data_IF_164749873341
#
_entry.id   IF_164749873341
#
_cell.length_a   1.000
_cell.length_b   1.000
_cell.length_c   1.000
_cell.angle_alpha   90.00
_cell.angle_beta   90.00
_cell.angle_gamma   90.00
#
_symmetry.space_group_name_H-M   'P 1'
#
loop_
_entity.id
_entity.type
_entity.pdbx_description
1 polymer ?
#
# COMPACT_ATOMS: atom_id res chain seq x y z
N UNK A 1 22.31 4.45 -16.29
CA UNK A 1 20.90 3.85 -16.68
C UNK A 1 20.68 3.15 -16.52
N UNK A 2 20.92 1.94 -16.26
CA UNK A 2 19.73 0.53 -16.49
C UNK A 2 18.57 0.94 -15.23
N UNK A 3 18.89 1.86 -13.82
CA UNK A 3 18.03 1.57 -12.53
C UNK A 3 17.03 2.42 -13.36
N UNK A 4 17.10 3.99 -14.48
CA UNK A 4 16.22 4.92 -14.86
C UNK A 4 15.71 4.05 -15.81
N UNK A 5 16.28 3.16 -16.76
CA UNK A 5 15.78 2.41 -17.82
C UNK A 5 14.33 1.50 -17.31
N UNK A 6 14.69 0.87 -15.91
CA UNK A 6 14.20 -0.57 -14.90
C UNK A 6 12.79 0.42 -14.62
N UNK A 7 12.74 1.89 -14.57
CA UNK A 7 11.99 2.35 -13.65
C UNK A 7 11.02 2.73 -15.04
N UNK A 8 11.51 3.46 -16.33
CA UNK A 8 10.96 3.69 -16.82
C UNK A 8 9.85 2.41 -17.90
N UNK A 9 10.53 1.50 -17.36
CA UNK A 9 9.49 -0.06 -17.98
C UNK A 9 8.70 -0.35 -17.19
N UNK A 10 8.87 -0.18 -15.65
CA UNK A 10 7.77 -0.75 -14.85
C UNK A 10 6.46 0.21 -14.77
N UNK A 11 6.96 1.45 -14.97
CA UNK A 11 6.12 2.45 -15.20
C UNK A 11 5.41 2.51 -16.56
N UNK A 12 5.66 2.28 -17.64
CA UNK A 12 5.16 1.73 -19.05
C UNK A 12 3.99 0.24 -18.84
N UNK A 13 4.71 -0.62 -18.13
CA UNK A 13 3.66 -2.33 -17.87
C UNK A 13 2.51 -1.40 -16.98
N UNK A 14 2.87 -1.10 -15.83
CA UNK A 14 1.66 -0.26 -14.93
C UNK A 14 0.85 0.26 -15.98
N UNK A 15 0.99 1.38 -16.95
CA UNK A 15 -0.06 1.84 -18.08
C UNK A 15 -0.48 1.03 -18.84
N UNK A 16 0.00 0.35 -19.32
CA UNK A 16 -0.17 -1.18 -20.27
C UNK A 16 -1.71 -1.87 -19.20
N UNK A 17 -1.30 -2.06 -18.25
CA UNK A 17 -2.25 -2.75 -17.48
C UNK A 17 -3.38 -2.11 -17.17
N UNK A 18 -3.12 -0.92 -16.60
CA UNK A 18 -4.28 -0.10 -16.19
C UNK A 18 -5.27 0.06 -17.94
N UNK A 19 -4.35 0.21 -18.66
CA UNK A 19 -5.23 0.32 -19.67
C UNK A 19 -5.94 -0.60 -20.50
N UNK A 20 -5.51 -2.13 -20.15
CA UNK A 20 -6.35 -2.75 -20.62
C UNK A 20 -7.30 -3.28 -19.58
N UNK A 21 -7.23 -2.95 -17.98
CA UNK A 21 -8.49 -2.64 -17.28
C UNK A 21 -9.18 -2.02 -17.68
N UNK A 22 -8.94 -0.97 -18.18
CA UNK A 22 -9.70 0.11 -18.66
C UNK A 22 -10.94 -0.02 -19.71
N UNK A 23 -9.88 -0.12 -20.93
CA UNK A 23 -10.38 -0.98 -22.34
C UNK A 23 -11.56 -1.79 -21.27
N UNK A 24 -11.10 -2.67 -21.05
CA UNK A 24 -11.78 -4.10 -20.61
C UNK A 24 -12.95 -3.53 -19.57
N UNK A 25 -13.09 -2.70 -18.37
CA UNK A 25 -14.05 -2.39 -17.76
C UNK A 25 -15.17 -1.25 -18.88
N UNK A 26 -14.74 -0.72 -19.65
CA UNK A 26 -15.47 -0.07 -20.98
C UNK A 26 -16.18 -0.83 -22.16
N UNK A 27 -15.55 -2.11 -22.17
CA UNK A 27 -16.63 -2.97 -23.02
C UNK A 27 -17.43 -3.49 -22.08
N UNK A 28 -17.20 -3.87 -20.66
CA UNK A 28 -17.82 -4.69 -19.88
C UNK A 28 -19.07 -3.96 -19.65
N UNK A 29 -18.84 -2.75 -19.53
CA UNK A 29 -20.13 -1.60 -19.36
C UNK A 29 -20.82 -1.49 -20.70
N UNK A 30 -20.31 -1.75 -21.72
CA UNK A 30 -21.01 -1.75 -22.95
C UNK A 30 -21.91 -2.81 -23.26
N UNK A 31 -21.81 -4.09 -22.39
CA UNK A 31 -22.58 -5.56 -23.07
C UNK A 31 -23.77 -5.58 -22.15
N UNK A 32 -23.98 -4.27 -21.48
CA UNK A 32 -25.41 -4.13 -20.55
C UNK A 32 -25.61 -5.63 -19.93
N UNK A 33 -24.93 -6.17 -19.44
CA UNK A 33 -24.90 -7.21 -18.84
C UNK A 33 -25.79 -7.26 -17.65
N UNK A 34 -26.92 -8.22 -17.52
CA UNK A 34 -27.69 -8.60 -16.01
C UNK A 34 -26.87 -9.29 -14.86
N UNK A 35 -26.78 -8.76 -13.74
CA UNK A 35 -25.96 -9.34 -12.75
C UNK A 35 -26.58 -10.56 -12.22
N UNK A 36 -27.92 -10.66 -12.39
CA UNK A 36 -28.61 -12.03 -11.98
C UNK A 36 -28.53 -13.07 -13.29
N UNK A 37 -28.96 -12.74 -14.27
CA UNK A 37 -28.16 -13.53 -15.74
C UNK A 37 -27.18 -13.77 -16.18
N UNK A 38 -26.91 -15.17 -16.63
CA UNK A 38 -25.28 -15.67 -17.52
C UNK A 38 -24.16 -15.27 -16.93
N UNK A 39 -23.06 -14.69 -17.59
CA UNK A 39 -21.63 -14.75 -16.77
C UNK A 39 -21.79 -13.87 -15.32
N UNK A 40 -22.89 -12.46 -15.55
CA UNK A 40 -22.52 -11.64 -14.59
C UNK A 40 -23.23 -12.25 -13.31
N UNK A 41 -23.98 -13.65 -13.62
CA UNK A 41 -24.35 -14.49 -12.14
C UNK A 41 -22.86 -15.12 -11.54
N UNK A 42 -21.86 -15.96 -12.11
CA UNK A 42 -20.66 -16.37 -12.10
C UNK A 42 -19.83 -15.62 -11.58
N UNK A 43 -19.96 -14.43 -11.88
CA UNK A 43 -18.38 -13.15 -11.76
C UNK A 43 -18.95 -13.28 -10.08
N UNK A 44 -20.52 -13.22 -10.02
CA UNK A 44 -20.97 -12.89 -8.46
C UNK A 44 -20.32 -13.71 -7.44
N UNK A 45 -20.62 -14.97 -7.67
CA UNK A 45 -20.71 -16.35 -6.83
C UNK A 45 -18.74 -16.42 -6.58
N UNK A 46 -18.09 -16.40 -8.22
CA UNK A 46 -16.48 -16.13 -7.59
C UNK A 46 -15.70 -15.41 -6.97
N UNK A 47 -16.66 -14.03 -7.18
CA UNK A 47 -15.90 -12.48 -6.29
C UNK A 47 -16.93 -12.95 -4.93
N UNK A 48 -17.77 -13.72 -4.52
CA UNK A 48 -18.07 -13.54 -3.45
C UNK A 48 -17.47 -14.72 -2.65
N UNK A 49 -17.23 -15.63 -3.05
CA UNK A 49 -16.70 -16.79 -2.73
C UNK A 49 -14.70 -16.50 -2.39
N UNK A 50 -14.47 -15.54 -3.24
CA UNK A 50 -12.95 -15.00 -3.21
C UNK A 50 -12.93 -14.46 -1.68
N UNK A 51 -13.81 -13.76 -1.66
CA UNK A 51 -13.89 -12.90 -0.37
C UNK A 51 -14.16 -13.93 0.67
N UNK A 52 -15.40 -14.54 1.30
CA UNK A 52 -15.13 -15.40 2.37
C UNK A 52 -14.23 -15.87 1.97
N UNK A 53 -13.27 -16.56 1.29
CA UNK A 53 -12.07 -17.62 1.45
C UNK A 53 -10.56 -16.60 2.20
N UNK A 54 -11.09 -15.28 1.91
CA UNK A 54 -10.05 -14.54 2.98
C UNK A 54 -10.43 -14.85 4.00
N UNK A 55 -11.46 -15.32 4.79
CA UNK A 55 -11.76 -15.04 5.93
C UNK A 55 -10.66 -16.47 6.69
N UNK A 56 -10.30 -17.69 5.45
CA UNK A 56 -9.35 -18.77 6.15
C UNK A 56 -8.46 -18.14 6.76
N UNK A 57 -7.55 -16.92 6.48
CA UNK A 57 -6.34 -16.18 7.28
C UNK A 57 -6.80 -16.01 8.49
N UNK A 58 -7.75 -15.63 8.85
CA UNK A 58 -8.26 -15.29 10.15
C UNK A 58 -8.50 -16.34 10.92
N UNK A 59 -9.42 -17.47 10.58
CA UNK A 59 -9.79 -18.67 11.20
C UNK A 59 -8.43 -19.35 11.27
N UNK A 60 -7.32 -19.83 10.46
CA UNK A 60 -6.12 -20.14 10.86
C UNK A 60 -5.29 -19.53 11.92
N UNK A 61 -5.09 -18.02 11.83
CA UNK A 61 -4.66 -17.32 13.02
C UNK A 61 -5.18 -17.41 14.44
N UNK A 62 -6.55 -18.11 14.58
CA UNK A 62 -7.57 -18.03 15.87
C UNK A 62 -7.14 -19.34 16.62
N UNK A 63 -7.31 -20.39 15.52
CA UNK A 63 -7.33 -22.05 15.80
C UNK A 63 -5.56 -22.71 15.91
N UNK A 64 -5.38 -22.83 16.84
CA UNK A 64 -3.64 -23.66 17.03
C UNK A 64 -4.04 -24.68 16.87
N UNK A 65 -4.66 -25.58 16.40
CA UNK A 65 -4.14 -26.39 15.81
C UNK A 65 -3.60 -26.24 14.20
N UNK A 66 -4.32 -25.28 13.66
CA UNK A 66 -3.98 -25.13 12.11
C UNK A 66 -2.36 -24.00 12.10
N UNK A 67 -2.31 -24.22 13.34
CA UNK A 67 -0.71 -22.95 13.58
C UNK A 67 0.13 -23.60 12.66
N UNK A 68 0.29 -25.19 12.49
CA UNK A 68 1.04 -25.74 11.98
C UNK A 68 1.22 -25.89 10.13
N UNK A 69 -0.27 -25.42 9.46
CA UNK A 69 -0.30 -25.64 8.32
C UNK A 69 -0.18 -24.75 7.66
N UNK A 70 1.16 -25.08 7.04
CA UNK A 70 1.59 -23.58 6.00
C UNK A 70 2.13 -22.74 6.30
N UNK A 71 3.25 -22.00 5.80
CA UNK A 71 4.08 -20.85 5.83
C UNK A 71 2.96 -19.83 6.37
N UNK A 72 3.49 -18.87 7.41
CA UNK A 72 2.20 -17.43 7.66
C UNK A 72 2.45 -16.87 6.64
N UNK A 73 3.50 -16.52 5.94
CA UNK A 73 3.71 -15.22 4.78
C UNK A 73 2.62 -15.83 3.74
N UNK A 74 2.39 -17.45 3.17
CA UNK A 74 1.46 -17.58 2.22
C UNK A 74 0.27 -17.58 2.39
N UNK A 75 -0.19 -17.38 3.56
CA UNK A 75 -1.76 -17.28 4.20
C UNK A 75 -2.19 -15.97 4.19
N UNK A 76 -0.90 -15.23 4.32
CA UNK A 76 -1.04 -13.44 4.48
C UNK A 76 -1.54 -12.46 2.73
N UNK A 77 -0.09 -13.96 2.02
CA UNK A 77 0.27 -13.50 0.33
C UNK A 77 -1.70 -14.06 0.29
N UNK A 78 -2.20 -14.86 0.80
CA UNK A 78 -3.00 -15.82 -0.08
C UNK A 78 -4.29 -14.94 0.06
N UNK A 79 -4.23 -14.64 1.60
CA UNK A 79 -5.42 -13.60 1.92
C UNK A 79 -5.59 -11.91 1.16
N UNK A 80 -4.47 -11.31 0.58
CA UNK A 80 -4.14 -10.30 -0.23
C UNK A 80 -4.35 -10.24 -1.30
N UNK A 81 -4.37 -11.23 -2.21
CA UNK A 81 -4.87 -11.58 -3.74
C UNK A 81 -6.34 -12.24 -3.98
N UNK A 82 -6.82 -12.61 -2.50
CA UNK A 82 -8.00 -13.02 -2.42
C UNK A 82 -9.35 -11.70 -2.67
N UNK A 83 -8.22 -10.76 -1.37
CA UNK A 83 -9.16 -9.48 -1.52
C UNK A 83 -8.68 -8.17 -2.11
N UNK A 84 -8.16 -8.27 -3.15
CA UNK A 84 -7.81 -7.92 -4.39
C UNK A 84 -8.31 -8.63 -5.31
N UNK A 85 -8.69 -9.39 -5.94
CA UNK A 85 -8.65 -10.13 -6.81
C UNK A 85 -10.78 -10.13 -6.77
N UNK A 86 -11.40 -10.65 -5.69
CA UNK A 86 -12.55 -10.88 -5.37
C UNK A 86 -13.82 -9.71 -5.39
N UNK A 87 -13.08 -8.47 -4.83
CA UNK A 87 -13.95 -6.97 -5.18
C UNK A 87 -13.76 -6.40 -6.84
N UNK A 88 -12.41 -6.72 -7.27
CA UNK A 88 -12.56 -6.99 -8.24
C UNK A 88 -13.93 -7.16 -9.81
N UNK A 89 -13.99 -8.50 -9.46
CA UNK A 89 -15.01 -9.69 -9.92
C UNK A 89 -16.31 -8.84 -9.12
N UNK A 90 -16.65 -8.33 -7.83
CA UNK A 90 -17.99 -7.85 -7.48
C UNK A 90 -18.07 -6.63 -8.32
N UNK A 91 -16.87 -5.74 -8.06
CA UNK A 91 -17.47 -4.66 -8.90
C UNK A 91 -18.10 -4.77 -10.51
N UNK A 92 -17.18 -5.61 -10.97
CA UNK A 92 -18.05 -6.44 -12.40
C UNK A 92 -19.46 -7.06 -12.64
N UNK A 93 -19.48 -7.63 -11.34
CA UNK A 93 -20.94 -8.24 -11.09
C UNK A 93 -22.28 -7.21 -11.00
N UNK A 94 -21.83 -5.94 -10.13
CA UNK A 94 -22.35 -5.24 -9.88
C UNK A 94 -22.60 -4.40 -11.24
N UNK A 95 -22.73 -4.34 -12.40
CA UNK A 95 -22.81 -3.89 -13.70
C UNK A 95 -22.16 -2.30 -13.41
N UNK A 96 -21.73 -1.94 -12.66
CA UNK A 96 -21.81 -0.54 -12.13
C UNK A 96 -23.26 -0.03 -11.98
N UNK A 97 -23.98 -0.69 -11.41
CA UNK A 97 -25.29 0.20 -10.80
C UNK A 97 -24.83 -0.41 -9.60
N UNK A 98 -24.96 0.66 -8.70
CA UNK A 98 -25.07 0.32 -7.02
C UNK A 98 -25.94 1.61 -6.73
N UNK A 99 -27.01 0.66 -5.63
CA UNK A 99 -28.46 1.38 -5.19
C UNK A 99 -28.19 0.66 -3.71
N UNK A 100 -29.26 1.26 -2.93
CA UNK A 100 -30.05 0.84 -2.25
C UNK A 100 -28.57 0.26 -0.84
N UNK A 101 -29.24 -0.26 0.11
CA UNK A 101 -27.87 -1.26 0.73
C UNK A 101 -26.79 -2.03 0.32
N UNK A 102 -27.11 -2.37 -0.81
CA UNK A 102 -25.83 -3.18 -0.98
C UNK A 102 -24.79 -2.08 -1.63
N UNK A 103 -25.11 -1.22 -1.76
CA UNK A 103 -23.95 0.04 -1.80
C UNK A 103 -22.92 0.43 -0.64
N UNK A 104 -23.63 0.15 0.32
CA UNK A 104 -22.91 -0.02 1.58
C UNK A 104 -22.22 -1.07 1.87
N UNK A 105 -22.53 -2.06 1.52
CA UNK A 105 -21.77 -3.27 1.25
C UNK A 105 -20.51 -3.21 0.54
N UNK A 106 -20.76 -3.10 -0.74
CA UNK A 106 -19.55 -2.42 -1.64
C UNK A 106 -18.48 -1.38 -1.48
N UNK A 107 -18.96 0.02 -1.22
CA UNK A 107 -18.66 0.60 -0.66
C UNK A 107 -17.17 0.20 0.73
N UNK A 108 -18.02 -1.00 1.55
CA UNK A 108 -17.33 -1.19 2.68
C UNK A 108 -16.27 -2.37 2.07
N UNK A 109 -16.91 -2.79 1.33
CA UNK A 109 -15.44 -3.97 0.46
C UNK A 109 -14.33 -2.96 0.01
N UNK A 110 -14.59 -2.01 -0.77
CA UNK A 110 -13.49 -1.08 -1.34
C UNK A 110 -12.72 -0.50 -0.24
N UNK A 111 -13.72 0.08 0.88
CA UNK A 111 -12.38 0.78 1.61
C UNK A 111 -11.53 -0.48 2.41
N UNK A 112 -12.20 -1.85 2.56
CA UNK A 112 -11.36 -2.90 3.23
C UNK A 112 -10.00 -3.03 1.95
N UNK A 113 -10.06 -3.06 1.01
CA UNK A 113 -9.76 -3.68 0.22
C UNK A 113 -8.21 -2.92 -0.02
N UNK A 114 -8.58 -1.05 0.06
CA UNK A 114 -7.64 0.04 -0.06
C UNK A 114 -7.38 0.23 1.03
N UNK A 115 -7.74 -0.30 2.40
CA UNK A 115 -6.82 -0.11 4.09
C UNK A 115 -5.83 -1.12 3.77
N UNK A 116 -6.40 -2.70 3.36
CA UNK A 116 -5.16 -3.99 3.45
C UNK A 116 -4.24 -3.27 2.75
N UNK A 117 -4.18 -2.52 1.40
CA UNK A 117 -3.57 -2.22 0.92
C UNK A 117 -2.38 -1.30 1.72
N UNK A 118 -2.61 -0.41 1.86
CA UNK A 118 -2.06 0.35 2.90
C UNK A 118 -1.58 -0.38 4.17
N UNK A 119 -2.46 -0.86 4.48
CA UNK A 119 -1.69 -2.06 6.00
C UNK A 119 -0.64 -2.98 5.45
N UNK A 120 -0.60 -3.23 4.11
CA UNK A 120 0.44 -4.10 4.09
C UNK A 120 1.90 -3.38 3.60
N UNK A 121 1.10 -1.98 3.19
CA UNK A 121 2.71 -0.80 2.76
C UNK A 121 3.48 -1.00 4.11
N UNK A 122 2.69 -0.72 5.62
CA UNK A 122 3.12 -0.73 6.90
C UNK A 122 3.99 -1.74 7.28
N UNK A 123 3.05 -3.03 6.56
CA UNK A 123 3.53 -4.26 7.46
C UNK A 123 5.16 -5.02 7.01
N UNK A 124 5.32 -4.29 5.62
CA UNK A 124 6.34 -4.54 4.65
C UNK A 124 7.63 -4.12 5.13
N UNK A 125 7.34 -2.97 5.64
CA UNK A 125 8.76 -1.82 6.21
C UNK A 125 8.89 -2.09 7.66
N UNK A 126 7.36 -2.28 8.66
CA UNK A 126 7.58 -2.07 9.74
C UNK A 126 7.29 -3.39 10.31
N UNK A 127 7.74 -4.81 10.80
CA UNK A 127 6.87 -6.20 11.76
C UNK A 127 6.28 -5.37 12.85
N UNK A 128 5.57 -5.59 12.83
CA UNK A 128 4.44 -4.99 14.06
C UNK A 128 5.20 -5.50 15.17
N UNK A 129 5.94 -6.38 15.65
CA UNK A 129 6.66 -6.71 16.71
C UNK A 129 8.10 -6.03 16.97
N UNK A 130 8.24 -5.31 16.04
CA UNK A 130 9.43 -4.28 16.21
C UNK A 130 8.78 -2.63 15.93
N UNK A 131 7.45 -2.60 15.65
CA UNK A 131 7.19 -1.28 15.64
C UNK A 131 7.04 -0.56 17.20
N UNK A 132 6.90 -1.48 18.34
CA UNK A 132 7.53 -0.93 19.78
C UNK A 132 8.22 -0.75 20.58
N UNK A 133 9.36 -1.22 19.37
CA UNK A 133 10.46 -1.28 20.33
C UNK A 133 11.36 0.30 20.14
N UNK A 134 11.63 0.83 21.12
CA UNK A 134 12.27 2.50 21.73
C UNK A 134 13.74 2.30 21.12
N UNK A 135 14.19 0.87 21.63
CA UNK A 135 15.52 0.24 20.88
C UNK A 135 16.03 0.71 19.60
N UNK A 136 14.92 -0.20 18.63
CA UNK A 136 15.10 0.27 17.10
C UNK A 136 14.81 1.53 16.58
N UNK A 137 13.78 2.50 17.26
CA UNK A 137 13.87 3.66 17.17
C UNK A 137 15.31 4.42 17.29
N UNK A 138 15.80 4.30 18.61
CA UNK A 138 16.89 4.87 18.70
C UNK A 138 18.04 4.55 17.89
N UNK A 139 18.67 3.34 17.98
CA UNK A 139 19.50 2.62 17.08
C UNK A 139 19.09 3.15 15.27
N UNK A 140 17.92 3.27 15.15
CA UNK A 140 17.94 4.23 13.27
C UNK A 140 18.16 5.82 13.71
N UNK A 141 18.40 6.54 14.81
CA UNK A 141 18.02 7.91 15.18
C UNK A 141 20.09 8.00 14.87
N UNK A 142 20.30 7.02 15.60
CA UNK A 142 21.74 7.07 15.70
C UNK A 142 22.70 7.22 14.36
N UNK A 143 21.83 5.72 13.86
CA UNK A 143 22.41 5.48 12.47
C UNK A 143 22.23 6.58 11.29
N UNK A 144 21.15 7.62 11.48
CA UNK A 144 20.71 8.49 10.47
C UNK A 144 22.03 9.80 11.22
N UNK A 145 22.04 9.69 12.22
CA UNK A 145 23.18 10.84 12.47
C UNK A 145 24.80 10.10 12.30
N UNK A 146 25.12 9.02 12.20
CA UNK A 146 26.39 8.52 11.60
C UNK A 146 26.35 8.95 10.14
N UNK A 147 25.40 8.62 9.31
CA UNK A 147 24.80 8.73 7.75
C UNK A 147 25.63 10.61 7.42
N UNK A 148 24.90 11.14 8.56
CA UNK A 148 24.80 12.76 8.18
C UNK A 148 26.46 12.86 8.30
N UNK A 149 27.07 12.79 9.56
CA UNK A 149 28.57 13.33 9.95
C UNK A 149 29.56 12.45 8.47
N UNK A 150 29.36 11.04 8.07
CA UNK A 150 29.64 10.51 7.00
C UNK A 150 29.85 11.79 5.52
N UNK A 151 28.35 12.51 5.42
CA UNK A 151 28.36 13.22 4.24
C UNK A 151 29.26 14.67 4.34
N UNK A 152 29.12 14.88 5.57
CA UNK A 152 29.81 15.51 6.10
C UNK A 152 31.03 16.12 5.86
N UNK A 153 31.82 14.70 5.81
CA UNK A 153 33.21 14.82 5.77
C UNK A 153 33.66 15.29 3.97
N UNK A 154 32.45 14.43 3.32
CA UNK A 154 33.01 14.97 1.73
C UNK A 154 32.29 16.70 1.25
N UNK A 155 31.83 17.12 1.79
CA UNK A 155 30.96 18.29 1.44
C UNK A 155 31.15 19.02 2.57
N UNK A 156 32.35 19.46 3.07
CA UNK A 156 32.39 20.74 4.73
C UNK A 156 31.52 21.92 3.56
N UNK A 157 30.63 22.36 4.95
CA UNK A 157 29.65 23.56 4.46
C UNK A 157 28.10 22.96 3.85
N UNK A 158 27.95 21.46 4.69
CA UNK A 158 26.72 20.44 4.70
C UNK A 158 25.79 21.34 4.96
N UNK A 159 25.10 22.72 4.98
CA UNK A 159 24.14 23.05 5.24
C UNK A 159 23.02 22.67 4.32
N UNK A 160 23.42 22.78 2.73
CA UNK A 160 22.53 22.31 1.78
C UNK A 160 22.25 21.24 1.48
N UNK A 161 22.75 20.34 1.78
CA UNK A 161 23.00 18.67 2.09
C UNK A 161 21.61 18.03 2.80
N UNK A 162 22.20 18.60 4.14
CA UNK A 162 21.21 18.20 5.32
C UNK A 162 19.98 18.87 4.85
N UNK A 163 19.61 19.99 4.29
CA UNK A 163 18.21 20.65 3.31
C UNK A 163 17.85 19.61 2.39
N UNK A 164 18.76 19.10 1.37
CA UNK A 164 18.16 18.54 0.67
C UNK A 164 17.75 17.06 1.22
N UNK A 165 18.49 16.21 2.55
CA UNK A 165 17.94 15.22 3.04
C UNK A 165 16.67 15.56 3.71
N UNK A 166 16.32 16.65 4.47
CA UNK A 166 14.94 17.01 4.88
C UNK A 166 14.00 17.21 3.80
N UNK A 167 14.32 17.67 2.51
CA UNK A 167 13.21 17.48 1.49
C UNK A 167 12.93 16.56 0.95
N UNK A 168 13.94 15.89 0.82
CA UNK A 168 13.46 14.57 0.09
C UNK A 168 12.95 13.11 1.01
N UNK A 169 13.32 13.29 2.30
CA UNK A 169 12.83 12.67 3.23
C UNK A 169 11.52 13.08 3.36
N UNK A 170 11.44 14.27 3.08
CA UNK A 170 9.23 14.81 3.52
C UNK A 170 9.65 15.06 4.72
N UNK A 171 10.50 15.01 5.77
CA UNK A 171 9.91 14.70 7.57
C UNK A 171 9.48 16.28 7.83
N UNK A 172 9.72 17.54 7.19
CA UNK A 172 9.28 18.79 7.51
C UNK A 172 7.97 19.13 7.16
N UNK A 173 7.21 18.45 6.41
CA UNK A 173 6.11 18.26 5.71
C UNK A 173 5.18 16.89 6.97
N UNK A 174 5.72 15.78 6.89
CA UNK A 174 5.19 14.90 7.76
C UNK A 174 5.46 15.43 9.24
N UNK A 175 6.02 16.30 9.82
CA UNK A 175 6.02 16.47 11.29
C UNK A 175 4.66 17.88 11.53
N UNK A 176 4.16 18.32 10.78
CA UNK A 176 2.97 19.07 10.63
C UNK A 176 1.76 18.35 10.42
N UNK A 177 1.82 17.40 9.37
CA UNK A 177 0.84 15.83 9.57
C UNK A 177 0.67 15.63 10.59
N UNK A 178 -0.39 14.80 10.88
CA UNK A 178 -0.99 13.74 12.26
C UNK A 178 -1.76 12.35 11.50
N UNK A 179 -1.26 11.37 12.31
CA UNK A 179 -2.01 9.93 12.01
C UNK A 179 -1.77 9.84 10.52
N UNK A 180 -3.35 9.48 10.07
CA UNK A 180 -3.57 9.18 8.75
C UNK A 180 -2.97 10.08 7.30
N UNK A 181 -2.74 11.21 7.69
CA UNK A 181 -2.61 12.28 6.64
C UNK A 181 -1.11 12.30 5.99
N UNK A 182 -0.31 12.08 7.39
CA UNK A 182 1.59 11.91 7.74
C UNK A 182 1.36 10.30 6.48
N UNK A 183 0.81 9.43 6.58
CA UNK A 183 0.70 8.24 6.38
C UNK A 183 0.57 8.08 4.43
N UNK A 184 -0.53 8.76 4.28
CA UNK A 184 -1.14 9.13 2.83
C UNK A 184 0.15 9.98 2.28
N UNK A 185 0.48 10.80 2.74
CA UNK A 185 1.62 11.43 2.60
C UNK A 185 3.46 11.11 2.22
N UNK A 186 3.68 9.79 3.16
CA UNK A 186 4.68 9.34 2.77
C UNK A 186 4.33 8.04 1.69
N UNK A 187 3.10 7.46 1.98
CA UNK A 187 2.55 6.65 0.51
C UNK A 187 2.94 7.44 -0.55
N UNK A 188 2.15 8.11 -1.16
CA UNK A 188 2.22 9.10 -1.94
C UNK A 188 3.48 9.59 -2.77
N UNK A 189 4.24 10.06 -1.43
CA UNK A 189 5.87 10.39 -2.21
C UNK A 189 6.51 9.17 -2.38
N UNK A 190 6.04 7.95 -2.02
CA UNK A 190 6.86 6.95 -2.50
C UNK A 190 7.01 6.96 -4.43
N UNK A 191 6.02 7.15 -4.61
CA UNK A 191 5.67 6.77 -6.27
C UNK A 191 6.50 8.26 -6.92
N UNK A 192 6.41 9.69 -6.23
CA UNK A 192 7.38 10.61 -6.59
C UNK A 192 9.29 10.66 -6.19
N UNK A 193 9.03 9.62 -5.89
CA UNK A 193 10.66 9.12 -5.52
C UNK A 193 11.77 9.19 -6.64
N UNK A 194 11.07 8.32 -8.08
CA UNK A 194 12.15 8.38 -8.74
C UNK A 194 12.55 9.47 -9.59
N UNK A 195 11.50 10.53 -9.57
CA UNK A 195 11.95 11.88 -9.75
C UNK A 195 12.96 12.85 -8.89
N UNK A 196 12.76 12.61 -7.52
CA UNK A 196 13.51 13.19 -6.46
C UNK A 196 14.48 12.52 -6.28
N UNK A 197 14.87 11.18 -6.68
CA UNK A 197 16.48 11.04 -6.82
C UNK A 197 16.88 11.56 -7.83
N UNK A 198 16.16 11.79 -9.05
CA UNK A 198 17.25 12.13 -10.57
C UNK A 198 17.47 13.51 -10.43
N UNK A 199 16.69 14.11 -9.49
CA UNK A 199 16.65 15.80 -9.34
C UNK A 199 17.82 15.72 -8.26
N UNK A 200 18.13 14.88 -7.23
CA UNK A 200 19.29 14.53 -6.13
C UNK A 200 20.63 14.28 -6.99
N UNK A 201 20.94 13.71 -7.80
CA UNK A 201 21.55 13.48 -8.72
C UNK A 201 21.97 14.62 -9.98
N UNK A 202 21.14 15.13 -10.16
CA UNK A 202 21.37 16.47 -11.15
C UNK A 202 21.98 17.23 -10.52
N UNK A 203 21.63 17.49 -9.31
CA UNK A 203 22.03 18.93 -8.35
C UNK A 203 23.37 18.20 -7.80
N UNK A 204 23.53 16.95 -7.50
CA UNK A 204 25.21 16.84 -7.41
C UNK A 204 25.77 16.98 -8.62
N UNK A 205 25.69 16.91 -9.84
CA UNK A 205 26.14 17.09 -10.60
C UNK A 205 26.67 18.66 -11.25
N UNK A 206 25.33 19.33 -11.15
CA UNK A 206 25.45 20.93 -11.82
C UNK A 206 25.68 21.68 -10.20
N UNK A 207 25.10 21.45 -9.36
CA UNK A 207 25.45 22.44 -8.03
C UNK A 207 26.49 22.26 -7.61
N UNK A 208 26.93 21.43 -7.19
CA UNK A 208 28.05 20.80 -6.35
C UNK A 208 29.29 20.50 -7.02
N UNK A 209 28.90 20.06 -8.39
CA UNK A 209 30.35 19.92 -9.27
C UNK A 209 31.48 18.96 -8.66
N UNK A 210 30.54 17.75 -7.96
CA UNK A 210 31.69 16.70 -7.62
C UNK A 210 32.01 15.91 -8.75
N UNK A 211 33.25 15.39 -7.83
CA UNK A 211 33.92 14.67 -9.19
C UNK A 211 33.20 13.06 -8.98
N UNK A 212 33.52 12.20 -9.86
CA UNK A 212 32.82 10.66 -10.24
C UNK A 212 32.54 9.79 -8.93
N UNK A 213 33.89 9.76 -7.98
CA UNK A 213 34.04 9.11 -7.17
C UNK A 213 32.79 9.38 -5.92
N UNK A 214 33.53 10.90 -5.50
CA UNK A 214 32.91 11.50 -4.14
C UNK A 214 31.15 11.24 -4.27
N UNK A 215 30.82 12.00 -5.61
CA UNK A 215 29.42 11.99 -5.67
C UNK A 215 28.89 10.51 -6.23
N UNK A 216 29.42 9.71 -6.66
CA UNK A 216 28.71 8.35 -6.09
C UNK A 216 28.32 7.67 -4.72
N UNK A 217 29.69 8.16 -3.99
CA UNK A 217 29.35 7.90 -3.13
C UNK A 217 28.66 8.70 -1.71
N UNK A 218 28.74 9.57 -2.17
CA UNK A 218 27.45 10.76 -1.49
C UNK A 218 25.61 10.73 -1.74
N UNK A 219 26.05 10.28 -3.36
CA UNK A 219 24.79 10.09 -3.54
C UNK A 219 24.13 8.40 -3.16
N UNK A 220 25.05 7.73 -2.62
CA UNK A 220 24.69 6.66 -1.56
C UNK A 220 24.23 6.78 -0.35
N UNK A 221 24.95 7.85 -0.02
CA UNK A 221 24.99 7.99 1.47
C UNK A 221 23.53 8.79 1.86
N UNK A 222 23.39 9.83 0.59
CA UNK A 222 22.03 10.43 1.10
C UNK A 222 20.45 9.57 0.88
N UNK A 223 20.99 9.11 -0.19
CA UNK A 223 19.91 7.93 -0.24
C UNK A 223 19.68 6.75 0.88
N UNK A 224 20.99 6.38 1.38
CA UNK A 224 20.45 5.36 2.51
C UNK A 224 20.09 6.19 4.16
N UNK A 225 20.20 7.39 4.23
CA UNK A 225 20.42 8.23 5.09
C UNK A 225 18.82 8.56 5.14
N UNK A 226 17.90 9.03 3.65
CA UNK A 226 16.29 9.43 3.31
C UNK A 226 15.82 8.08 3.72
N UNK A 227 16.08 6.86 3.34
CA UNK A 227 15.77 5.68 3.52
C UNK A 227 15.12 5.28 5.14
N UNK A 228 16.49 5.71 5.93
CA UNK A 228 16.08 5.27 7.74
C UNK A 228 15.55 6.67 8.38
N UNK A 229 15.53 7.80 7.55
CA UNK A 229 14.92 8.98 8.56
C UNK A 229 13.05 8.02 7.73
N UNK A 230 12.94 8.24 6.39
CA UNK A 230 11.63 7.91 6.23
C UNK A 230 10.90 6.63 7.00
N UNK A 231 11.71 5.61 7.40
CA UNK A 231 11.61 4.51 8.20
C UNK A 231 11.60 5.30 10.14
N UNK A 232 12.40 5.95 10.75
CA UNK A 232 12.05 6.10 12.00
C UNK A 232 10.52 6.68 11.52
N UNK A 233 10.13 8.05 10.77
CA UNK A 233 9.00 8.44 10.54
C UNK A 233 7.50 7.86 10.69
N UNK A 234 7.63 6.64 9.99
CA UNK A 234 7.10 5.40 9.67
C UNK A 234 6.47 4.15 10.73
N UNK A 235 7.88 4.48 11.47
CA UNK A 235 7.88 3.70 12.93
C UNK A 235 6.70 4.86 13.97
N UNK A 236 6.96 5.41 14.07
CA UNK A 236 6.23 6.15 15.18
C UNK A 236 4.73 6.82 14.75
N UNK A 237 4.32 6.88 13.54
CA UNK A 237 3.18 6.71 12.76
C UNK A 237 2.79 5.31 12.98
N UNK A 238 3.54 4.48 13.01
CA UNK A 238 2.90 3.15 13.20
C UNK A 238 2.38 2.52 14.40
N UNK A 239 3.44 2.80 15.08
CA UNK A 239 2.78 3.31 16.82
C UNK A 239 1.81 3.89 16.89
N UNK A 240 1.65 4.40 16.75
CA UNK A 240 0.08 5.69 16.97
C UNK A 240 -1.16 5.07 16.30
N UNK A 241 -1.25 4.49 15.14
CA UNK A 241 -2.12 4.29 14.34
C UNK A 241 -2.21 2.52 14.22
N UNK A 242 -1.87 1.82 14.14
CA UNK A 242 -1.59 0.73 13.78
C UNK A 242 -2.84 -0.19 14.80
N UNK A 243 -2.96 -0.20 15.66
CA UNK A 243 -3.75 -0.83 16.34
C UNK A 243 -5.42 -0.14 16.62
N UNK A 244 -5.91 0.84 16.13
CA UNK A 244 -6.50 1.43 15.61
C UNK A 244 -6.84 0.92 13.71
N UNK A 245 -5.62 0.70 13.00
CA UNK A 245 -6.43 0.56 12.10
C UNK A 245 -6.55 -1.22 11.82
N UNK A 246 -6.14 -1.90 12.31
CA UNK A 246 -6.66 -3.07 12.43
C UNK A 246 -8.12 -2.92 13.16
N UNK A 247 -8.30 -2.40 13.87
CA UNK A 247 -9.83 -1.97 14.39
C UNK A 247 -10.74 -2.08 13.44
N UNK A 248 -10.36 -0.56 12.55
CA UNK A 248 -10.65 -0.55 11.48
C UNK A 248 -11.52 -1.12 10.47
N UNK A 249 -10.49 -1.61 9.82
CA UNK A 249 -10.53 -2.87 8.68
C UNK A 249 -11.09 -3.82 9.00
N UNK A 250 -11.38 -4.51 10.16
CA UNK A 250 -12.06 -5.49 11.13
C UNK A 250 -13.14 -4.42 10.85
N UNK A 251 -13.87 -3.92 11.27
CA UNK A 251 -14.77 -3.39 11.49
C UNK A 251 -16.09 -2.80 10.09
N UNK A 252 -14.93 -2.77 9.05
CA UNK A 252 -15.81 -2.62 7.83
C UNK A 252 -15.97 -3.88 7.30
N UNK A 253 -15.06 -4.70 7.25
CA UNK A 253 -15.40 -6.15 7.19
C UNK A 253 -16.41 -7.11 7.46
N UNK A 254 -16.56 -6.92 8.75
CA UNK A 254 -17.80 -7.43 9.43
C UNK A 254 -18.67 -6.91 8.61
N UNK A 255 -19.10 -5.72 8.53
CA UNK A 255 -20.18 -4.53 8.02
C UNK A 255 -20.43 -4.92 6.39
N UNK A 256 -19.26 -5.30 6.01
CA UNK A 256 -19.53 -5.61 4.29
C UNK A 256 -20.30 -7.32 4.30
N UNK A 257 -19.40 -7.99 5.31
CA UNK A 257 -20.31 -9.44 5.52
C UNK A 257 -21.50 -9.49 5.62
N UNK A 258 -22.37 -8.84 6.48
CA UNK A 258 -22.96 -8.69 6.88
C UNK A 258 -24.22 -8.66 6.10
N UNK A 259 -23.96 -7.29 5.19
CA UNK A 259 -24.77 -7.22 4.22
C UNK A 259 -24.68 -7.78 2.90
N UNK A 260 -23.89 -8.52 2.68
CA UNK A 260 -23.31 -8.84 1.87
C UNK A 260 -24.23 -10.68 2.16
N UNK A 261 -24.12 -10.90 3.35
CA UNK A 261 -25.10 -12.03 3.28
C UNK A 261 -26.70 -11.80 3.06
N UNK A 262 -27.15 -10.42 4.03
CA UNK A 262 -28.16 -10.35 3.82
C UNK A 262 -29.05 -9.73 2.11
N UNK A 263 -27.96 -9.79 1.22
CA UNK A 263 -28.13 -9.13 -0.10
C UNK A 263 -28.11 -10.68 -0.80
N UNK A 264 -27.44 -11.67 -0.53
CA UNK A 264 -27.46 -13.23 -1.18
C UNK A 264 -28.48 -13.68 -0.33
N UNK A 265 -29.39 -13.52 0.65
CA UNK A 265 -30.72 -14.16 0.83
C UNK A 265 -31.90 -13.55 0.29
N UNK A 266 -31.85 -12.23 0.38
CA UNK A 266 -33.19 -11.16 -0.64
C UNK A 266 -32.99 -11.77 -2.06
N UNK A 267 -31.62 -11.63 -2.10
CA UNK A 267 -31.75 -11.95 -3.88
C UNK A 267 -31.96 -13.62 -4.19
N UNK A 268 -31.67 -14.49 -3.17
CA UNK A 268 -32.65 -15.89 -3.66
C UNK A 268 -34.08 -16.11 -3.08
N UNK A 269 -34.48 -15.51 -1.82
CA UNK A 269 -35.79 -15.37 -2.09
C UNK A 269 -36.49 -14.88 -2.72
N UNK A 270 -36.68 -13.61 -3.32
CA UNK A 270 -37.03 -12.69 -4.54
C UNK A 270 -36.65 -13.37 -5.95
N UNK A 271 -35.68 -13.79 -6.21
CA UNK A 271 -35.72 -14.50 -7.22
C UNK A 271 -36.30 -15.95 -7.87
N UNK A 272 -37.10 -16.28 -6.79
CA UNK A 272 -37.54 -17.44 -6.73
C UNK A 272 -39.40 -17.26 -6.98
N UNK A 273 -39.75 -16.29 -7.43
CA UNK A 273 -40.95 -15.66 -8.08
C UNK A 273 -40.72 -15.22 -9.27
#
# INVERSE_FOLDING_TARGET
MERIFRYLITAFLYSIVIGIILIFSYWWYLLELSPSKGIGHWIGYAGGGMMVLTQLYTIRKRIKSLNGVGARKAWLDLHIYLGLIGPTLIAYHTTYKLGGIVAVSFWSMVVVMLSGIIGRYIYVRIPVGIANSEDELNRLKEESNLLGKRINRFIPNGTSIQAIVEDLSGMKKVAVRRGLSALMYLFAGDFLRPFRFFKLRLMLILKFKLPFRPRREVYRLVIDQVAIIRRIVLLQIAQQLLDYWIIFHRIFAWVMFIIMILHIIVALLFKAT
#
